data_IF_349397109985
#
_entry.id   IF_349397109985
#
_cell.length_a   1.000
_cell.length_b   1.000
_cell.length_c   1.000
_cell.angle_alpha   90.00
_cell.angle_beta   90.00
_cell.angle_gamma   90.00
#
_symmetry.space_group_name_H-M   'P 1'
#
loop_
_entity.id
_entity.type
_entity.pdbx_description
1 polymer ?
#
# COMPACT_ATOMS: atom_id res chain seq x y z
N UNK A 1 29.46 0.67 -36.10
CA UNK A 1 28.55 1.67 -36.04
C UNK A 1 27.75 2.43 -35.05
N UNK A 2 28.28 2.95 -34.08
CA UNK A 2 27.39 3.83 -33.32
C UNK A 2 27.01 5.29 -33.76
N UNK A 3 26.15 6.27 -33.38
CA UNK A 3 24.83 6.29 -32.62
C UNK A 3 23.88 6.96 -33.18
N UNK A 4 22.27 6.56 -32.62
CA UNK A 4 21.77 7.78 -33.58
C UNK A 4 20.57 7.61 -31.55
N UNK A 5 21.44 8.71 -31.20
CA UNK A 5 20.39 9.13 -29.78
C UNK A 5 18.78 10.11 -29.87
N UNK A 6 18.18 10.07 -28.65
CA UNK A 6 17.66 11.31 -28.47
C UNK A 6 16.06 11.63 -28.74
N UNK A 7 14.96 11.20 -28.47
CA UNK A 7 13.97 11.97 -28.59
C UNK A 7 13.70 11.26 -26.89
N UNK A 8 13.72 11.67 -25.95
CA UNK A 8 12.59 12.23 -25.10
C UNK A 8 11.44 12.49 -25.23
N UNK A 9 10.40 11.14 -24.81
CA UNK A 9 8.96 11.43 -24.18
C UNK A 9 9.24 11.37 -22.96
N UNK A 10 9.11 12.83 -22.11
CA UNK A 10 8.67 12.73 -20.75
C UNK A 10 6.94 12.71 -20.82
N UNK A 11 6.73 11.44 -21.12
CA UNK A 11 4.92 11.10 -20.90
C UNK A 11 5.08 11.10 -19.32
N UNK A 12 4.24 12.62 -18.95
CA UNK A 12 3.96 12.83 -17.76
C UNK A 12 2.53 11.70 -17.41
N UNK A 13 2.91 9.90 -17.45
CA UNK A 13 1.95 9.38 -17.43
C UNK A 13 1.95 9.01 -15.73
N UNK A 14 0.91 9.88 -15.29
CA UNK A 14 0.54 8.74 -13.71
C UNK A 14 0.04 7.59 -13.72
N UNK A 15 0.58 6.81 -13.30
CA UNK A 15 0.50 5.41 -13.46
C UNK A 15 -0.39 5.14 -12.90
N UNK A 16 -1.60 5.14 -12.65
CA UNK A 16 -2.41 3.90 -11.97
C UNK A 16 -2.66 2.68 -12.02
N UNK A 17 -0.87 2.42 -11.98
CA UNK A 17 -0.94 0.67 -11.68
C UNK A 17 -0.12 0.49 -10.33
N UNK A 18 -0.11 -1.00 -10.26
CA UNK A 18 0.48 -1.74 -9.60
C UNK A 18 2.31 -1.21 -9.49
N UNK A 19 3.31 -1.02 -10.32
CA UNK A 19 3.52 -0.79 -10.40
C UNK A 19 4.41 0.60 -9.91
N UNK A 20 3.22 1.81 -10.83
CA UNK A 20 3.80 3.02 -10.06
C UNK A 20 3.60 3.40 -8.44
N UNK A 21 2.67 3.08 -7.93
CA UNK A 21 2.36 2.62 -6.62
C UNK A 21 3.77 1.89 -5.65
N UNK A 22 4.16 1.05 -5.81
CA UNK A 22 5.17 0.43 -5.88
C UNK A 22 6.75 1.70 -6.17
N UNK A 23 6.47 1.96 -7.30
CA UNK A 23 7.69 3.08 -7.04
C UNK A 23 7.54 4.37 -6.13
N UNK A 24 6.11 4.92 -5.96
CA UNK A 24 5.86 5.93 -5.08
C UNK A 24 6.78 5.24 -3.19
N UNK A 25 6.39 3.84 -2.89
CA UNK A 25 6.55 3.34 -2.11
C UNK A 25 8.08 3.49 -1.87
N UNK A 26 8.90 3.38 -2.58
CA UNK A 26 10.55 3.69 -2.86
C UNK A 26 10.70 4.41 -2.17
N UNK A 27 10.27 6.02 -2.43
CA UNK A 27 10.08 7.34 -1.84
C UNK A 27 9.84 7.24 0.11
N UNK A 28 9.47 6.22 0.58
CA UNK A 28 8.52 6.54 1.50
C UNK A 28 9.59 5.31 2.27
N UNK A 29 10.13 5.73 3.53
CA UNK A 29 10.98 4.95 4.99
C UNK A 29 9.77 4.07 5.59
N UNK A 30 9.56 3.03 5.11
CA UNK A 30 8.67 2.02 5.65
C UNK A 30 9.81 0.89 6.40
N UNK A 31 9.16 0.22 7.25
CA UNK A 31 9.48 -0.61 8.07
C UNK A 31 9.24 -1.64 7.46
N UNK A 32 9.48 -2.97 7.31
CA UNK A 32 9.26 -4.27 6.68
C UNK A 32 7.72 -4.52 6.71
N UNK A 33 7.35 -4.56 7.94
CA UNK A 33 6.07 -4.93 8.53
C UNK A 33 5.08 -3.69 8.23
N UNK A 34 5.35 -2.33 7.90
CA UNK A 34 4.55 -1.41 7.06
C UNK A 34 4.55 -1.62 6.00
N UNK A 35 5.71 -2.12 5.22
CA UNK A 35 5.95 -1.87 3.66
C UNK A 35 5.13 -3.68 3.43
N UNK A 36 5.22 -4.62 3.92
CA UNK A 36 4.36 -5.93 4.24
C UNK A 36 2.88 -5.89 4.14
N UNK A 37 2.53 -4.74 5.11
CA UNK A 37 1.32 -4.82 5.02
C UNK A 37 0.13 -4.02 4.45
N UNK A 38 1.01 -2.84 3.49
CA UNK A 38 0.95 -1.89 2.63
C UNK A 38 0.78 -2.72 1.38
N UNK A 39 1.58 -3.40 0.89
CA UNK A 39 1.71 -4.34 -0.21
C UNK A 39 0.20 -5.22 -0.32
N UNK A 40 0.31 -5.99 1.07
CA UNK A 40 -0.67 -7.17 0.88
C UNK A 40 -1.96 -5.82 0.60
N UNK A 41 -2.46 -4.95 0.72
CA UNK A 41 -3.80 -4.03 0.74
C UNK A 41 -3.86 -3.69 -0.90
N UNK A 42 -2.57 -3.16 -1.10
CA UNK A 42 -2.56 -2.63 -2.43
C UNK A 42 -2.22 -3.73 -3.79
N UNK A 43 -2.12 -5.03 -3.32
CA UNK A 43 -2.16 -5.65 -4.04
C UNK A 43 -3.59 -6.36 -4.31
N UNK A 44 -4.37 -5.89 -3.19
CA UNK A 44 -5.78 -6.26 -3.62
C UNK A 44 -6.60 -5.15 -3.45
N UNK A 45 -6.91 -4.13 -4.78
CA UNK A 45 -7.33 -2.91 -4.44
C UNK A 45 -8.58 -3.71 -4.58
N UNK A 46 -9.59 -2.76 -4.17
CA UNK A 46 -10.84 -2.27 -4.18
C UNK A 46 -10.97 -3.52 -3.17
N UNK A 47 -10.50 -4.32 -2.52
CA UNK A 47 -10.94 -6.02 -1.70
C UNK A 47 -10.83 -5.02 0.03
N UNK A 48 -11.54 -5.12 0.82
CA UNK A 48 -11.40 -5.14 1.96
C UNK A 48 -10.87 -6.27 2.99
N UNK A 49 -9.78 -6.13 3.75
CA UNK A 49 -9.23 -7.41 4.27
C UNK A 49 -9.48 -7.13 5.82
N UNK A 50 -9.73 -8.01 6.49
CA UNK A 50 -9.98 -8.36 7.68
C UNK A 50 -8.67 -7.76 8.39
N UNK A 51 -8.58 -7.43 9.93
CA UNK A 51 -7.67 -7.28 10.93
C UNK A 51 -6.76 -8.48 10.90
N UNK A 52 -8.00 -10.13 11.45
CA UNK A 52 -7.47 -10.88 12.02
C UNK A 52 -6.09 -11.47 10.84
N UNK A 53 -7.22 -11.45 9.38
CA UNK A 53 -6.65 -11.80 8.22
C UNK A 53 -4.85 -11.29 8.30
N UNK A 54 -5.23 -9.42 8.63
CA UNK A 54 -3.55 -8.75 7.97
C UNK A 54 -2.51 -9.10 9.14
N UNK A 55 -2.99 -9.54 10.41
CA UNK A 55 -2.03 -10.02 11.54
C UNK A 55 -1.92 -11.14 11.05
N UNK A 56 -2.37 -12.25 10.84
CA UNK A 56 -1.77 -13.44 10.84
C UNK A 56 -0.63 -13.46 9.19
N UNK A 57 -1.46 -12.92 8.16
CA UNK A 57 -0.33 -12.70 6.80
C UNK A 57 0.70 -12.40 7.33
N UNK A 58 0.73 -10.77 8.03
CA UNK A 58 2.21 -10.32 7.43
C UNK A 58 2.86 -10.69 8.89
N UNK A 59 2.14 -10.98 10.44
CA UNK A 59 2.96 -10.91 11.65
C UNK A 59 2.88 -12.59 11.85
N UNK A 60 2.26 -13.60 11.12
CA UNK A 60 2.25 -14.91 11.29
C UNK A 60 1.54 -14.91 13.09
N UNK A 61 0.80 -14.72 13.23
CA UNK A 61 -0.08 -14.78 14.51
C UNK A 61 -1.15 -15.87 14.57
N UNK A 62 -1.82 -16.08 15.35
CA UNK A 62 -2.82 -17.15 15.66
C UNK A 62 -3.99 -16.01 15.45
N UNK A 63 -5.06 -16.83 15.36
CA UNK A 63 -6.18 -16.00 14.80
C UNK A 63 -7.06 -15.00 16.33
N UNK A 64 -6.41 -15.85 17.67
CA UNK A 64 -7.01 -15.12 18.64
C UNK A 64 -5.55 -13.85 19.52
N UNK A 65 -5.28 -13.97 18.41
CA UNK A 65 -4.18 -13.09 18.70
C UNK A 65 -5.00 -11.59 18.86
N UNK A 66 -4.24 -10.70 19.27
CA UNK A 66 -4.54 -9.30 19.84
C UNK A 66 -4.50 -7.98 18.31
N UNK A 67 -5.64 -7.75 17.80
CA UNK A 67 -5.62 -7.20 16.16
C UNK A 67 -5.20 -5.73 16.69
N UNK A 68 -4.96 -5.11 17.69
CA UNK A 68 -4.32 -3.93 17.84
C UNK A 68 -2.63 -3.24 16.80
N UNK A 69 -2.08 -4.70 17.27
CA UNK A 69 -0.83 -4.26 16.25
C UNK A 69 -1.37 -3.75 14.92
N UNK A 70 -2.20 -4.39 14.28
CA UNK A 70 -2.20 -3.84 12.70
C UNK A 70 -2.99 -2.65 12.45
N UNK A 71 -4.06 -2.09 13.72
CA UNK A 71 -4.02 -0.51 13.72
C UNK A 71 -3.15 0.16 13.81
N UNK A 72 -2.30 0.15 15.07
CA UNK A 72 -0.98 0.96 14.99
C UNK A 72 -0.22 0.93 14.19
N UNK A 73 -0.10 0.34 13.12
CA UNK A 73 1.08 0.03 11.68
C UNK A 73 -0.01 0.77 10.72
N UNK A 74 -1.37 0.83 10.77
CA UNK A 74 -2.09 1.10 9.73
C UNK A 74 -2.14 2.63 10.30
N UNK A 75 -2.59 3.52 11.37
CA UNK A 75 -1.72 4.41 11.89
C UNK A 75 -0.69 5.37 11.48
N UNK A 76 0.68 4.45 11.96
CA UNK A 76 2.10 5.07 11.36
C UNK A 76 1.75 5.12 9.52
N UNK A 77 1.18 4.13 9.05
CA UNK A 77 1.29 4.32 7.11
C UNK A 77 0.08 5.13 7.26
N UNK A 78 -0.42 5.73 7.45
CA UNK A 78 -1.47 6.93 6.94
C UNK A 78 -0.24 8.66 7.48
N UNK A 79 -0.02 8.24 8.67
CA UNK A 79 1.22 9.59 8.86
C UNK A 79 2.07 9.59 7.96
N UNK A 80 2.72 8.46 7.06
CA UNK A 80 3.71 8.14 6.39
C UNK A 80 3.39 8.42 4.83
N UNK A 81 2.63 8.46 4.68
CA UNK A 81 1.68 8.21 2.98
C UNK A 81 0.84 10.12 3.00
N UNK A 82 0.96 10.51 4.21
CA UNK A 82 0.15 12.04 3.94
C UNK A 82 -0.52 11.99 2.65
N UNK A 83 -0.73 12.57 2.15
CA UNK A 83 -1.91 12.54 1.10
C UNK A 83 -2.53 11.55 0.51
N UNK A 84 -1.36 10.57 0.06
CA UNK A 84 -2.16 9.66 -0.33
C UNK A 84 -2.47 8.23 0.64
N UNK A 85 -2.65 8.43 1.84
CA UNK A 85 -3.27 8.00 2.98
C UNK A 85 -4.80 7.98 2.62
N UNK A 86 -5.30 8.70 1.74
CA UNK A 86 -6.93 9.07 0.90
C UNK A 86 -7.23 7.81 0.66
N UNK A 87 -6.02 6.97 -0.07
CA UNK A 87 -6.08 5.64 -1.01
C UNK A 87 -6.98 4.71 0.59
N UNK A 88 -5.57 4.35 1.62
CA UNK A 88 -5.98 3.53 3.28
C UNK A 88 -7.38 3.97 3.49
N UNK A 89 -8.57 3.55 3.38
CA UNK A 89 -9.74 3.49 3.70
C UNK A 89 -9.63 2.45 4.98
N UNK A 90 -10.96 2.69 5.87
CA UNK A 90 -11.27 1.52 6.97
C UNK A 90 -12.74 1.75 6.55
N UNK A 91 -13.19 0.07 6.57
CA UNK A 91 -14.46 -0.11 6.24
C UNK A 91 -14.86 -0.36 7.86
N UNK A 92 -16.00 -0.03 8.69
CA UNK A 92 -16.25 -0.69 9.88
C UNK A 92 -16.88 -1.47 10.19
N UNK A 93 -16.57 -2.85 10.59
CA UNK A 93 -17.10 -4.21 10.88
C UNK A 93 -15.76 -4.93 9.89
N UNK A 94 -15.61 -4.60 9.10
CA UNK A 94 -15.05 -5.58 7.50
C UNK A 94 -13.51 -5.78 7.91
N UNK A 95 -12.56 -4.44 7.70
CA UNK A 95 -11.31 -3.72 7.76
C UNK A 95 -10.63 -3.05 7.14
N UNK A 96 -9.62 -3.05 6.34
CA UNK A 96 -8.98 -2.39 5.83
C UNK A 96 -9.12 -2.39 3.99
N UNK A 97 -8.90 -1.27 3.23
CA UNK A 97 -8.51 -1.49 1.85
C UNK A 97 -7.89 -0.65 1.58
N UNK A 98 -7.20 -1.01 0.25
CA UNK A 98 -6.92 0.06 -0.34
C UNK A 98 -8.12 0.67 -1.96
N UNK A 99 -8.01 1.67 -2.11
CA UNK A 99 -8.49 2.61 -2.89
C UNK A 99 -8.04 3.09 -3.63
N UNK A 100 -7.38 2.69 -4.89
CA UNK A 100 -6.68 3.87 -5.44
C UNK A 100 -7.91 4.95 -6.10
N UNK A 101 -7.30 5.93 -6.28
CA UNK A 101 -8.22 7.49 -6.38
C UNK A 101 -8.24 6.73 -8.17
N UNK A 102 -9.44 6.51 -8.47
CA UNK A 102 -10.17 6.25 -9.91
C UNK A 102 -9.35 7.67 -10.43
N UNK A 103 -8.94 7.40 -11.62
CA UNK A 103 -8.70 8.29 -13.20
C UNK A 103 -9.81 8.19 -13.32
#
# INVERSE_FOLDING_TARGET
MSPAPAAQTVSMIHPAGPFAARRFLEGIRLTRKERALLEMLMDNPGRCISRKTLLKSVWNYAEDARTRTVDVHIQRLRRKLGPHADSLKTIVRIGYCWLPESA
#
